data_IF_099413995108
#
_entry.id   IF_099413995108
#
_cell.length_a   1.000
_cell.length_b   1.000
_cell.length_c   1.000
_cell.angle_alpha   90.00
_cell.angle_beta   90.00
_cell.angle_gamma   90.00
#
_symmetry.space_group_name_H-M   'P 1'
#
loop_
_entity.id
_entity.type
_entity.pdbx_description
1 polymer ?
#
# COMPACT_ATOMS: atom_id res chain seq x y z
N UNK A 1 4.75 -5.07 3.26
CA UNK A 1 3.45 -4.27 4.33
C UNK A 1 4.21 -2.98 4.78
N UNK A 2 3.32 -2.00 4.76
CA UNK A 2 3.97 -0.91 5.27
C UNK A 2 2.78 0.54 5.25
N UNK A 3 2.68 2.01 5.21
CA UNK A 3 1.82 2.57 5.96
C UNK A 3 1.95 3.36 4.01
N UNK A 4 0.55 3.63 3.51
CA UNK A 4 0.56 4.44 2.64
C UNK A 4 0.53 5.91 2.75
N UNK A 5 1.06 6.13 1.57
CA UNK A 5 0.94 7.96 1.44
C UNK A 5 -0.23 8.56 0.01
N UNK A 6 -1.24 9.08 0.27
CA UNK A 6 -1.88 9.67 -0.75
C UNK A 6 -1.36 10.63 -1.47
N UNK A 7 -0.23 9.77 -2.23
CA UNK A 7 0.55 10.96 -3.26
C UNK A 7 1.11 10.15 -4.54
N UNK A 8 1.24 10.66 -5.47
CA UNK A 8 2.33 10.13 -6.80
C UNK A 8 3.50 10.07 -6.93
N UNK A 9 3.77 9.00 -7.26
CA UNK A 9 5.15 9.01 -6.79
C UNK A 9 5.73 8.65 -8.27
N UNK A 10 6.99 8.99 -8.95
CA UNK A 10 7.45 9.21 -10.28
C UNK A 10 7.82 7.90 -10.73
N UNK A 11 8.16 6.92 -9.52
CA UNK A 11 8.53 5.61 -9.66
C UNK A 11 6.73 4.73 -9.42
N UNK A 12 5.67 4.92 -9.75
CA UNK A 12 4.31 4.77 -9.52
C UNK A 12 3.35 5.83 -9.93
N UNK A 13 3.98 6.19 -11.23
CA UNK A 13 2.78 6.89 -12.06
C UNK A 13 1.18 5.99 -12.11
N UNK A 14 0.72 4.87 -11.82
CA UNK A 14 -0.09 4.13 -12.31
C UNK A 14 -1.40 4.60 -11.10
N UNK A 15 -1.15 4.17 -10.09
CA UNK A 15 -1.33 4.79 -8.56
C UNK A 15 -1.42 5.69 -7.95
N UNK A 16 -2.33 6.50 -7.23
CA UNK A 16 -2.50 8.04 -7.06
C UNK A 16 -1.53 7.75 -4.92
N UNK A 17 -1.30 6.72 -5.04
CA UNK A 17 -0.56 6.50 -4.16
C UNK A 17 0.53 5.52 -3.89
N UNK A 18 1.13 5.44 -3.17
CA UNK A 18 2.86 4.34 -2.94
C UNK A 18 2.76 4.32 -1.14
N UNK A 19 3.44 3.07 -0.69
CA UNK A 19 4.08 2.15 0.43
C UNK A 19 5.05 3.66 0.99
N UNK A 20 5.33 3.84 2.13
CA UNK A 20 6.32 4.64 2.88
C UNK A 20 7.45 4.51 2.86
N UNK A 21 8.28 4.37 2.37
CA UNK A 21 9.65 3.61 2.16
C UNK A 21 10.71 3.03 3.72
N UNK A 22 10.39 4.18 4.68
CA UNK A 22 10.71 4.33 6.04
C UNK A 22 9.82 3.11 6.91
N UNK A 23 8.66 2.77 6.19
CA UNK A 23 7.20 2.00 6.98
C UNK A 23 7.79 0.21 6.52
N UNK A 24 8.07 0.36 5.59
CA UNK A 24 8.26 -1.19 4.86
C UNK A 24 8.84 -2.39 5.01
N UNK A 25 8.17 -3.27 5.53
CA UNK A 25 8.68 -4.74 6.24
C UNK A 25 7.55 -5.74 5.21
N UNK A 26 8.33 -6.80 4.77
CA UNK A 26 8.55 -8.05 4.50
C UNK A 26 7.05 -8.48 4.88
N UNK A 27 5.59 -8.52 3.95
CA UNK A 27 4.24 -9.30 4.15
C UNK A 27 4.07 -10.73 4.70
N UNK A 28 4.85 -10.70 5.53
CA UNK A 28 5.58 -12.54 6.68
C UNK A 28 3.77 -12.38 7.02
N UNK A 29 2.61 -11.82 7.33
CA UNK A 29 1.84 -12.50 7.99
C UNK A 29 0.61 -11.19 7.03
N UNK A 30 -0.54 -12.21 6.99
CA UNK A 30 -1.67 -11.03 6.97
C UNK A 30 -2.62 -10.99 7.60
N UNK A 31 -3.10 -9.60 7.81
CA UNK A 31 -3.98 -10.22 8.88
C UNK A 31 -5.25 -8.87 7.96
N UNK A 32 -6.61 -9.66 8.23
CA UNK A 32 -7.97 -9.24 7.03
C UNK A 32 -7.96 -7.84 7.32
N UNK A 33 -7.72 -6.90 7.85
CA UNK A 33 -8.42 -5.64 7.95
C UNK A 33 -7.36 -4.51 6.97
N UNK A 34 -6.08 -5.23 6.66
CA UNK A 34 -5.06 -4.74 6.07
C UNK A 34 -4.89 -5.40 4.36
N UNK A 35 -5.52 -5.92 4.57
CA UNK A 35 -5.38 -6.56 2.50
C UNK A 35 -6.61 -5.66 1.51
N UNK A 36 -5.96 -5.13 0.57
CA UNK A 36 -6.75 -4.65 -0.49
C UNK A 36 -5.95 -4.95 -1.98
N UNK A 37 -6.56 -5.48 -2.91
CA UNK A 37 -6.43 -5.25 -4.49
C UNK A 37 -5.61 -4.19 -4.29
N UNK A 38 -4.59 -3.61 -5.25
CA UNK A 38 -3.97 -2.33 -5.80
C UNK A 38 -4.73 -1.22 -5.98
N UNK A 39 -5.82 -2.00 -7.06
CA UNK A 39 -6.98 -1.21 -8.16
C UNK A 39 -8.12 -0.83 -6.80
N UNK A 40 -7.94 -1.91 -5.96
CA UNK A 40 -9.73 -1.94 -5.20
C UNK A 40 -9.12 -0.38 -4.07
N UNK A 41 -7.97 -0.60 -3.50
CA UNK A 41 -7.05 1.12 -2.71
C UNK A 41 -7.14 2.23 -3.80
N UNK A 42 -7.12 2.14 -4.90
CA UNK A 42 -7.01 3.05 -5.29
C UNK A 42 -8.23 3.72 -5.55
N UNK A 43 -9.40 2.66 -5.80
CA UNK A 43 -11.13 3.51 -6.18
C UNK A 43 -11.21 3.77 -4.83
N UNK A 44 -10.92 2.99 -4.01
CA UNK A 44 -11.15 3.65 -2.61
C UNK A 44 -10.33 4.37 -1.67
N UNK A 45 -9.56 5.36 -2.26
CA UNK A 45 -8.04 5.80 -1.68
C UNK A 45 -8.54 6.67 -1.21
N UNK A 46 -9.71 7.90 -0.99
CA UNK A 46 -10.49 9.13 -0.02
C UNK A 46 -11.05 7.88 1.31
N UNK A 47 -11.48 6.95 0.98
CA UNK A 47 -11.53 5.84 2.43
C UNK A 47 -10.58 5.09 3.23
N UNK A 48 -9.49 4.99 2.41
CA UNK A 48 -8.15 4.34 3.55
C UNK A 48 -7.75 5.49 4.48
N UNK A 49 -7.24 4.35 5.57
CA UNK A 49 -6.62 5.33 6.93
C UNK A 49 -7.77 5.94 7.61
N UNK A 50 -8.98 5.64 7.30
CA UNK A 50 -10.10 5.15 8.28
C UNK A 50 -11.08 3.80 8.60
N UNK A 51 -12.15 3.73 8.44
CA UNK A 51 -12.67 2.20 8.69
C UNK A 51 -11.86 1.43 7.81
N UNK A 52 -11.51 1.79 6.56
CA UNK A 52 -10.65 1.25 5.35
C UNK A 52 -9.42 1.47 5.37
N UNK A 53 -8.41 0.66 5.65
CA UNK A 53 -7.02 0.56 6.03
C UNK A 53 -6.55 1.09 7.71
N UNK A 54 -6.88 0.91 8.53
CA UNK A 54 -7.18 2.05 9.88
C UNK A 54 -5.59 2.13 9.51
N UNK A 55 -4.97 3.35 10.45
CA UNK A 55 -3.60 3.64 10.62
C UNK A 55 -3.25 3.69 9.25
N UNK A 56 -4.02 3.58 7.97
CA UNK A 56 -2.81 4.26 6.54
C UNK A 56 -1.95 2.51 6.12
N UNK A 57 -2.24 1.47 6.96
CA UNK A 57 -1.70 0.64 6.78
C UNK A 57 -2.41 -0.42 6.01
N UNK A 58 -1.31 -1.01 5.07
CA UNK A 58 -1.36 -1.66 3.83
C UNK A 58 -0.51 -2.49 3.43
N UNK A 59 -1.42 -4.10 3.90
CA UNK A 59 -0.81 -5.45 3.08
C UNK A 59 -0.78 -6.02 1.85
N UNK A 60 -0.13 -5.48 0.86
CA UNK A 60 -0.20 -6.37 -0.47
C UNK A 60 0.46 -7.73 -0.79
N UNK A 61 -0.20 -8.78 -0.17
CA UNK A 61 -0.22 -9.88 -0.06
C UNK A 61 0.07 -10.86 -1.85
N UNK A 62 -0.21 -10.22 -2.30
CA UNK A 62 0.05 -10.51 -4.04
C UNK A 62 0.89 -10.16 -4.90
N UNK A 63 1.72 -8.65 -3.68
CA UNK A 63 2.59 -8.00 -4.35
C UNK A 63 4.00 -9.04 -4.82
N UNK A 64 4.88 -8.89 -5.14
CA UNK A 64 6.64 -9.41 -5.82
C UNK A 64 7.13 -8.90 -5.92
N UNK A 65 8.62 -8.83 -5.12
CA UNK A 65 9.51 -7.98 -5.40
C UNK A 65 10.36 -7.99 -6.72
N UNK A 66 9.99 -7.21 -7.65
CA UNK A 66 10.89 -6.81 -8.95
C UNK A 66 12.03 -6.78 -9.07
N UNK A 67 12.45 -5.21 -8.25
CA UNK A 67 13.52 -4.92 -8.22
C UNK A 67 13.86 -4.19 -7.03
N UNK A 68 15.28 -4.14 -7.06
CA UNK A 68 15.71 -3.00 -5.43
C UNK A 68 16.07 -1.37 -6.75
N UNK A 69 15.45 -0.47 -6.48
CA UNK A 69 16.06 0.95 -6.38
C UNK A 69 17.20 1.38 -5.98
N UNK A 70 18.50 1.69 -6.21
CA UNK A 70 19.29 2.82 -4.95
C UNK A 70 19.52 4.21 -5.59
#
# INVERSE_FOLDING_TARGET
MGRIRKQTASYNPKYSYYIDPTTVSFFNHAIEVCDASLTYLEDNLDEACGAFLPGCFFCPWTSQITREIK
#
